data_IF_279180213036
#
_entry.id   IF_279180213036
#
_cell.length_a   1.000
_cell.length_b   1.000
_cell.length_c   1.000
_cell.angle_alpha   90.00
_cell.angle_beta   90.00
_cell.angle_gamma   90.00
#
_symmetry.space_group_name_H-M   'P 1'
#
loop_
_entity.id
_entity.type
_entity.pdbx_description
1 polymer ?
#
# COMPACT_ATOMS: atom_id res chain seq x y z
N UNK A 1 12.62 13.30 7.44
CA UNK A 1 13.07 11.77 7.33
C UNK A 1 13.11 11.92 5.51
N UNK A 2 13.92 10.88 4.70
CA UNK A 2 14.09 10.64 3.23
C UNK A 2 13.47 8.54 3.51
N UNK A 3 12.27 8.71 3.02
CA UNK A 3 11.59 7.55 2.45
C UNK A 3 11.85 6.58 1.56
N UNK A 4 12.44 5.35 1.33
CA UNK A 4 12.95 4.67 0.28
C UNK A 4 11.72 3.83 -0.83
N UNK A 5 11.11 3.52 0.01
CA UNK A 5 9.71 2.66 -0.54
C UNK A 5 8.85 2.50 0.42
N UNK A 6 7.50 2.17 0.20
CA UNK A 6 6.61 1.44 1.32
C UNK A 6 6.40 0.63 0.56
N UNK A 7 5.55 -0.30 1.67
CA UNK A 7 4.95 -1.66 1.93
C UNK A 7 4.22 -1.71 2.92
N UNK A 8 3.10 -2.54 1.71
CA UNK A 8 1.47 -2.56 2.90
C UNK A 8 1.24 -4.23 3.19
N UNK A 9 1.09 -4.63 4.10
CA UNK A 9 1.12 -5.75 3.98
C UNK A 9 -0.57 -6.14 4.75
N UNK A 10 -1.30 -7.40 4.53
CA UNK A 10 -2.32 -8.15 5.51
C UNK A 10 -1.62 -8.18 6.33
N UNK A 11 -2.25 -7.57 7.93
CA UNK A 11 -2.19 -8.18 8.94
C UNK A 11 -4.06 -9.10 9.30
N UNK A 12 -3.58 -10.46 9.51
CA UNK A 12 -5.04 -10.68 9.69
C UNK A 12 -5.72 -10.87 10.45
N UNK A 13 -5.41 -9.78 11.60
CA UNK A 13 -6.50 -9.37 12.84
C UNK A 13 -6.64 -8.34 12.77
N UNK A 14 -6.26 -7.38 12.09
CA UNK A 14 -6.42 -5.70 11.98
C UNK A 14 -6.15 -5.12 11.01
N UNK A 15 -6.09 -5.89 9.59
CA UNK A 15 -5.97 -5.07 8.59
C UNK A 15 -4.88 -4.96 7.60
N UNK A 16 -4.37 -3.86 7.57
CA UNK A 16 -3.17 -4.11 6.67
C UNK A 16 -2.15 -2.93 7.37
N UNK A 17 -0.91 -3.60 7.57
CA UNK A 17 0.23 -2.88 7.98
C UNK A 17 1.03 -1.69 6.89
N UNK A 18 1.28 -0.62 6.87
CA UNK A 18 2.10 -0.05 6.29
C UNK A 18 3.76 0.06 7.23
N UNK A 19 4.45 -0.35 6.13
CA UNK A 19 5.80 -0.43 6.55
C UNK A 19 6.44 0.44 6.25
N UNK A 20 7.89 1.17 6.28
CA UNK A 20 8.75 2.16 5.69
C UNK A 20 9.84 1.81 5.99
N UNK A 21 10.63 1.57 4.68
CA UNK A 21 11.86 1.49 4.93
C UNK A 21 12.83 2.84 4.59
N UNK A 22 13.46 3.67 5.52
CA UNK A 22 14.28 4.66 5.82
C UNK A 22 15.47 4.36 5.88
N UNK A 23 16.51 5.63 5.87
CA UNK A 23 17.98 5.16 6.31
C UNK A 23 17.98 4.60 7.16
N UNK A 24 18.85 3.58 7.43
CA UNK A 24 19.48 2.58 8.43
C UNK A 24 17.84 2.04 9.30
N UNK A 25 17.12 1.64 8.87
CA UNK A 25 16.02 0.44 8.96
C UNK A 25 14.61 0.46 8.75
N UNK A 26 13.62 -0.03 9.31
CA UNK A 26 12.42 -0.36 8.49
C UNK A 26 11.86 0.13 9.83
N UNK A 27 10.79 0.83 9.35
CA UNK A 27 9.53 1.51 10.37
C UNK A 27 7.75 0.93 10.05
N UNK A 28 7.37 0.33 11.26
CA UNK A 28 6.26 0.12 10.89
C UNK A 28 5.42 1.79 11.33
N UNK A 29 4.54 2.06 10.18
CA UNK A 29 4.18 3.85 10.38
C UNK A 29 2.81 3.09 11.20
N UNK A 30 2.14 2.35 10.85
CA UNK A 30 0.72 1.93 11.45
C UNK A 30 -0.12 0.67 10.87
N UNK A 31 -0.89 0.40 11.39
CA UNK A 31 -1.88 -0.43 10.86
C UNK A 31 -3.55 -0.27 10.65
N UNK A 32 -4.15 -0.15 9.04
CA UNK A 32 -5.29 0.08 9.33
C UNK A 32 -6.47 -0.73 8.35
N UNK A 33 -7.57 -0.38 8.68
CA UNK A 33 -8.77 -1.32 8.96
C UNK A 33 -8.57 -1.72 7.44
N UNK A 34 -8.48 -1.50 6.39
CA UNK A 34 -8.57 -1.69 4.77
C UNK A 34 -7.61 -1.09 4.10
N UNK A 35 -7.72 -1.99 2.70
CA UNK A 35 -6.38 -1.01 1.66
C UNK A 35 -6.64 0.43 1.23
N UNK A 36 -7.63 1.02 1.21
CA UNK A 36 -8.16 1.87 0.58
C UNK A 36 -7.21 3.23 1.73
N UNK A 37 -7.33 2.73 3.21
CA UNK A 37 -7.09 3.76 4.19
C UNK A 37 -5.78 3.81 4.00
N UNK A 38 -4.78 2.66 4.24
CA UNK A 38 -3.84 2.01 3.66
C UNK A 38 -3.06 2.29 3.01
N UNK A 39 -3.58 3.07 1.77
CA UNK A 39 -2.80 3.75 0.85
C UNK A 39 -3.41 5.26 0.96
N UNK A 40 -4.11 5.79 1.16
CA UNK A 40 -4.31 7.19 1.56
C UNK A 40 -3.10 7.40 2.44
N UNK A 41 -3.30 6.37 3.80
CA UNK A 41 -1.97 6.94 4.58
C UNK A 41 -0.64 6.50 4.02
N UNK A 42 -0.43 6.11 3.11
CA UNK A 42 1.01 5.53 2.19
C UNK A 42 1.27 7.21 1.39
N UNK A 43 0.27 7.62 0.50
CA UNK A 43 0.23 8.92 0.18
C UNK A 43 0.33 10.21 1.11
N UNK A 44 -0.36 10.23 1.92
CA UNK A 44 0.31 11.67 2.76
C UNK A 44 0.97 11.17 3.62
N UNK A 45 2.31 10.53 3.39
CA UNK A 45 3.55 10.89 4.25
C UNK A 45 4.53 11.71 3.21
N UNK A 46 5.13 12.54 4.65
CA UNK A 46 6.04 13.51 4.08
C UNK A 46 7.40 13.31 3.84
N UNK A 47 7.82 13.05 3.00
CA UNK A 47 9.03 13.04 2.42
C UNK A 47 9.42 11.80 1.55
N UNK A 48 8.42 11.46 1.01
CA UNK A 48 8.23 10.99 -0.11
C UNK A 48 8.75 11.71 -1.37
N UNK A 49 9.22 10.74 -2.52
CA UNK A 49 10.07 11.41 -3.73
C UNK A 49 9.14 11.25 -4.47
N UNK A 50 8.87 12.25 -5.84
CA UNK A 50 8.11 12.05 -6.99
C UNK A 50 8.43 10.80 -7.47
N UNK A 51 7.92 9.67 -7.80
CA UNK A 51 8.06 8.76 -8.13
C UNK A 51 8.16 7.01 -6.96
N UNK A 52 8.08 7.88 -6.10
CA UNK A 52 8.70 6.86 -5.04
C UNK A 52 7.01 5.00 -5.14
N UNK A 53 7.90 4.30 -5.04
CA UNK A 53 6.96 2.84 -5.42
C UNK A 53 6.19 2.73 -4.19
N UNK A 54 4.77 2.14 -4.35
CA UNK A 54 3.84 1.77 -2.69
C UNK A 54 3.98 -0.03 -3.60
N UNK A 55 4.88 -0.73 -2.91
CA UNK A 55 3.79 -1.85 -2.92
C UNK A 55 3.53 -2.41 -1.98
N UNK A 56 2.15 -3.05 -2.34
CA UNK A 56 1.27 -4.20 -1.95
C UNK A 56 1.49 -5.30 -1.89
N UNK A 57 1.78 -6.14 -0.53
CA UNK A 57 2.23 -7.59 -0.79
C UNK A 57 0.83 -8.03 -0.41
N UNK A 58 0.78 -9.30 -0.78
CA UNK A 58 -0.34 -10.48 -0.94
C UNK A 58 0.42 -11.70 -0.88
N UNK A 59 -0.43 -12.11 0.61
CA UNK A 59 -0.12 -13.58 1.19
C UNK A 59 -0.78 -14.66 0.90
N UNK A 60 -1.94 -14.33 0.17
CA UNK A 60 -2.65 -15.51 -0.80
C UNK A 60 -3.77 -14.95 -1.81
N UNK A 61 -3.26 -15.02 -2.76
CA UNK A 61 -4.09 -14.40 -4.09
C UNK A 61 -4.72 -14.98 -4.89
N UNK A 62 -5.25 -16.09 -4.81
CA UNK A 62 -6.12 -16.95 -6.39
C UNK A 62 -7.60 -15.72 -6.67
N UNK A 63 -8.20 -14.80 -5.29
CA UNK A 63 -9.27 -14.05 -5.76
C UNK A 63 -9.32 -12.99 -5.41
N UNK A 64 -8.68 -12.28 -4.88
CA UNK A 64 -9.35 -11.14 -4.05
C UNK A 64 -8.89 -9.53 -5.03
N UNK A 65 -7.58 -9.59 -5.41
CA UNK A 65 -7.03 -8.26 -6.55
C UNK A 65 -8.06 -8.27 -7.69
N UNK A 66 -8.86 -9.27 -8.41
CA UNK A 66 -9.28 -9.37 -9.44
C UNK A 66 -10.37 -8.81 -9.33
N UNK A 67 -10.74 -8.89 -8.55
CA UNK A 67 -12.35 -8.18 -7.70
C UNK A 67 -12.04 -6.45 -7.03
N UNK A 68 -10.99 -6.79 -6.50
CA UNK A 68 -11.09 -4.93 -6.13
C UNK A 68 -10.35 -4.24 -6.73
N UNK A 69 -9.33 -4.67 -7.89
CA UNK A 69 -8.50 -3.65 -8.91
C UNK A 69 -9.71 -3.66 -10.72
N UNK A 70 -10.45 -5.11 -10.51
CA UNK A 70 -11.26 -4.44 -11.64
C UNK A 70 -12.10 -3.60 -11.97
N UNK A 71 -12.92 -2.90 -10.67
CA UNK A 71 -12.96 -1.09 -10.85
C UNK A 71 -11.95 0.18 -11.34
N UNK A 72 -10.81 -0.34 -11.44
CA UNK A 72 -10.04 0.51 -11.27
C UNK A 72 -8.87 0.44 -12.25
N UNK A 73 -9.21 -0.65 -13.14
CA UNK A 73 -8.97 -0.78 -14.49
C UNK A 73 -9.94 -0.98 -15.25
N UNK A 74 -11.64 -1.26 -15.46
CA UNK A 74 -12.04 -0.85 -16.14
C UNK A 74 -12.75 0.56 -16.74
N UNK A 75 -12.68 1.51 -15.66
CA UNK A 75 -13.01 2.53 -16.30
C UNK A 75 -11.78 3.43 -17.01
N UNK A 76 -10.73 3.02 -17.53
CA UNK A 76 -10.02 3.58 -19.23
C UNK A 76 -9.91 2.33 -20.14
N UNK A 77 -10.94 1.47 -20.45
CA UNK A 77 -11.64 0.95 -21.46
C UNK A 77 -12.33 1.13 -22.21
N UNK A 78 -13.17 2.59 -22.55
CA UNK A 78 -13.94 2.75 -23.18
C UNK A 78 -13.28 4.14 -24.21
N UNK A 79 -12.53 4.58 -25.39
CA UNK A 79 -12.40 5.51 -25.82
C UNK A 79 -13.04 4.55 -27.45
#
# INVERSE_FOLDING_TARGET
MKIGHIRIYPNPEKGFDVILRVRGGILKHGTFPDIEAALAASWALDGRKLGDPVYVYERDFAGSLANALAPAFGAKAEA
#
